data_IF_734109291679
#
_entry.id   IF_734109291679
#
_cell.length_a   1.000
_cell.length_b   1.000
_cell.length_c   1.000
_cell.angle_alpha   90.00
_cell.angle_beta   90.00
_cell.angle_gamma   90.00
#
_symmetry.space_group_name_H-M   'P 1'
#
loop_
_entity.id
_entity.type
_entity.pdbx_description
1 polymer ?
#
# COMPACT_ATOMS: atom_id res chain seq x y z
N UNK A 1 21.97 -0.51 0.94
CA UNK A 1 20.55 0.39 1.83
C UNK A 1 19.45 0.00 1.49
N UNK A 2 18.74 -0.49 2.30
CA UNK A 2 17.24 -0.81 2.17
C UNK A 2 16.27 0.08 1.89
N UNK A 3 15.14 -0.32 0.66
CA UNK A 3 14.29 0.48 0.65
C UNK A 3 12.58 0.82 1.50
N UNK A 4 13.09 1.48 2.08
CA UNK A 4 12.04 1.30 2.99
C UNK A 4 10.52 2.06 3.31
N UNK A 5 9.49 1.45 3.49
CA UNK A 5 7.83 2.24 3.36
C UNK A 5 7.40 1.37 4.31
N UNK A 6 6.24 2.82 5.32
CA UNK A 6 5.30 1.71 5.85
C UNK A 6 3.92 1.73 5.78
N UNK A 7 3.26 1.00 6.02
CA UNK A 7 2.19 -0.04 5.61
C UNK A 7 1.18 -0.62 6.41
N UNK A 8 0.44 -0.91 6.19
CA UNK A 8 -0.65 -2.11 6.54
C UNK A 8 -0.99 -2.86 5.75
N UNK A 9 -0.77 -4.61 6.37
CA UNK A 9 -0.94 -5.81 5.49
C UNK A 9 -2.08 -6.29 5.26
N UNK A 10 -2.52 -6.86 4.29
CA UNK A 10 -3.90 -7.00 3.85
C UNK A 10 -3.94 -8.79 4.15
N UNK A 11 -5.19 -8.96 5.27
CA UNK A 11 -5.41 -10.12 5.61
C UNK A 11 -5.67 -10.92 4.51
N UNK A 12 -5.33 -12.42 4.59
CA UNK A 12 -4.95 -13.64 3.98
C UNK A 12 -6.11 -13.92 2.72
N UNK A 13 -7.56 -13.56 3.78
CA UNK A 13 -8.85 -13.81 3.57
C UNK A 13 -8.96 -13.11 2.41
N UNK A 14 -8.59 -11.83 2.17
CA UNK A 14 -8.74 -10.58 1.32
C UNK A 14 -8.16 -10.72 0.64
N UNK A 15 -6.70 -11.11 0.78
CA UNK A 15 -5.74 -11.30 -0.17
C UNK A 15 -6.21 -12.07 -1.35
N UNK A 16 -6.67 -13.54 -0.93
CA UNK A 16 -6.92 -14.28 -1.51
C UNK A 16 -8.24 -14.50 -3.01
N UNK A 17 -9.31 -12.92 -2.21
CA UNK A 17 -10.13 -13.07 -2.74
C UNK A 17 -9.99 -11.62 -3.92
N UNK A 18 -8.64 -10.53 -3.45
CA UNK A 18 -8.41 -10.08 -4.41
C UNK A 18 -7.78 -10.74 -5.73
N UNK A 19 -6.65 -11.89 -5.22
CA UNK A 19 -5.99 -12.73 -6.65
C UNK A 19 -6.98 -13.37 -7.20
N UNK A 20 -7.97 -13.70 -6.72
CA UNK A 20 -9.14 -14.44 -7.81
C UNK A 20 -9.59 -13.21 -9.16
N UNK A 21 -8.92 -11.82 -8.89
CA UNK A 21 -9.50 -11.01 -10.16
C UNK A 21 -8.28 -10.95 -10.93
N UNK A 22 -7.14 -11.50 -10.61
CA UNK A 22 -5.75 -11.78 -11.85
C UNK A 22 -6.30 -12.00 -13.02
N UNK A 23 -5.96 -11.64 -13.83
CA UNK A 23 -5.53 -12.38 -15.14
C UNK A 23 -7.03 -11.30 -15.98
N UNK A 24 -6.59 -11.70 -17.57
CA UNK A 24 -7.24 -10.98 -18.30
C UNK A 24 -7.09 -9.84 -18.89
N UNK A 25 -5.85 -9.07 -18.55
CA UNK A 25 -5.36 -7.42 -18.55
C UNK A 25 -3.93 -7.75 -19.61
N UNK A 26 -4.12 -7.95 -20.84
CA UNK A 26 -2.51 -7.12 -21.47
C UNK A 26 -1.84 -6.40 -20.92
N UNK A 27 -0.54 -6.50 -21.17
CA UNK A 27 0.50 -5.37 -20.12
C UNK A 27 0.38 -5.74 -18.61
N UNK A 28 -0.37 -6.48 -17.70
CA UNK A 28 -0.19 -6.09 -16.21
C UNK A 28 0.57 -7.42 -16.03
N UNK A 29 2.12 -6.87 -15.21
CA UNK A 29 2.02 -7.83 -14.03
C UNK A 29 1.53 -7.86 -12.66
N UNK A 30 0.95 -8.96 -12.37
CA UNK A 30 0.15 -9.30 -11.31
C UNK A 30 1.34 -9.08 -9.98
N UNK A 31 0.78 -8.60 -9.03
CA UNK A 31 1.39 -8.54 -7.42
C UNK A 31 0.79 -9.95 -7.00
N UNK A 32 1.97 -10.73 -6.03
CA UNK A 32 1.90 -11.96 -5.27
C UNK A 32 0.72 -11.37 -4.30
N UNK A 33 -0.52 -12.14 -3.64
CA UNK A 33 -1.05 -11.61 -2.38
C UNK A 33 -0.12 -11.40 -1.41
N UNK A 34 0.48 -12.33 -0.89
CA UNK A 34 1.68 -12.10 0.17
C UNK A 34 2.35 -10.62 0.26
N UNK A 35 2.18 -10.13 -0.90
CA UNK A 35 2.74 -8.87 -0.99
C UNK A 35 1.44 -7.51 -1.43
N UNK A 36 0.58 -8.48 -0.99
CA UNK A 36 -0.67 -7.15 -1.11
C UNK A 36 -0.66 -6.01 -0.07
N UNK A 37 -0.43 -4.81 0.14
CA UNK A 37 -0.47 -4.23 1.38
C UNK A 37 -0.99 -2.51 0.87
N UNK A 38 -1.63 -1.85 1.98
CA UNK A 38 -1.54 -0.32 1.80
C UNK A 38 -0.52 0.43 2.47
N UNK A 39 0.19 1.08 1.23
CA UNK A 39 1.48 2.01 1.68
C UNK A 39 0.86 3.80 2.38
N UNK A 40 1.63 3.37 3.68
CA UNK A 40 1.07 4.90 4.29
C UNK A 40 2.46 5.75 3.90
N UNK A 41 3.22 5.63 4.40
CA UNK A 41 4.58 6.61 3.70
C UNK A 41 5.87 6.34 3.79
N UNK A 42 6.09 6.26 2.12
CA UNK A 42 7.40 5.88 1.75
C UNK A 42 8.50 6.63 2.19
N UNK A 43 9.18 5.82 2.06
CA UNK A 43 10.99 6.46 2.60
C UNK A 43 11.50 6.22 2.37
N UNK A 44 12.23 5.79 1.34
CA UNK A 44 12.93 5.51 0.09
C UNK A 44 14.53 4.74 0.43
N UNK A 45 15.66 4.55 -0.30
CA UNK A 45 16.94 4.45 0.10
C UNK A 45 17.53 5.34 1.36
N UNK A 46 17.63 4.32 2.15
CA UNK A 46 18.27 5.30 3.55
C UNK A 46 19.36 4.50 3.98
N UNK A 47 20.52 4.80 4.56
CA UNK A 47 21.87 3.95 5.28
C UNK A 47 20.91 3.49 6.39
N UNK A 48 21.77 2.52 7.14
CA UNK A 48 21.30 1.81 8.39
C UNK A 48 21.58 2.34 9.52
N UNK A 49 22.07 3.17 10.04
CA UNK A 49 21.88 4.28 11.03
C UNK A 49 20.76 5.26 10.53
N UNK A 50 19.88 5.64 9.82
CA UNK A 50 18.82 6.53 9.75
C UNK A 50 17.82 5.16 9.96
N UNK A 51 17.85 4.11 9.24
CA UNK A 51 16.81 3.33 9.13
C UNK A 51 16.63 2.41 10.87
N UNK A 52 17.75 2.58 11.70
CA UNK A 52 17.82 2.30 12.72
C UNK A 52 16.64 3.62 13.81
N UNK A 53 17.12 4.54 13.26
CA UNK A 53 16.58 5.44 13.56
C UNK A 53 15.38 5.65 13.74
N UNK A 54 14.40 5.41 12.37
CA UNK A 54 13.21 5.54 11.97
C UNK A 54 12.41 4.36 12.56
N UNK A 55 13.16 3.14 12.67
CA UNK A 55 12.42 2.06 13.10
C UNK A 55 12.21 2.25 14.40
N UNK A 56 13.21 3.06 15.35
CA UNK A 56 12.91 3.34 17.00
C UNK A 56 11.49 4.32 16.77
N UNK A 57 12.37 5.37 15.88
CA UNK A 57 11.01 6.48 16.38
C UNK A 57 9.27 5.85 15.93
N UNK A 58 9.11 5.10 15.34
CA UNK A 58 7.88 4.66 15.09
C UNK A 58 7.26 3.93 16.07
N UNK A 59 7.68 3.08 17.09
CA UNK A 59 7.34 3.16 18.53
C UNK A 59 6.36 4.55 19.29
N UNK A 60 6.98 5.52 19.07
CA UNK A 60 6.51 6.32 19.14
C UNK A 60 4.74 6.27 19.01
N UNK A 61 4.50 5.85 17.97
CA UNK A 61 2.62 5.67 17.66
C UNK A 61 2.08 5.63 18.36
N UNK A 62 0.99 6.19 19.07
CA UNK A 62 0.17 5.66 20.35
C UNK A 62 -1.17 5.98 19.44
N UNK A 63 -1.72 4.70 18.80
CA UNK A 63 -3.12 5.18 18.21
C UNK A 63 -4.42 3.81 18.29
N UNK A 64 -5.65 3.70 18.31
CA UNK A 64 -5.89 2.83 18.20
C UNK A 64 -6.68 1.42 17.17
N UNK A 65 -6.83 0.42 17.55
CA UNK A 65 -7.06 -0.40 16.14
C UNK A 65 -8.13 0.20 15.59
N UNK A 66 -8.45 0.25 14.19
CA UNK A 66 -9.40 0.82 13.51
C UNK A 66 -9.68 0.18 12.22
N UNK A 67 -10.73 0.22 11.08
CA UNK A 67 -11.22 -0.81 10.55
C UNK A 67 -10.96 0.10 9.21
N UNK A 68 -10.51 -1.02 7.85
CA UNK A 68 -10.00 -0.52 6.94
C UNK A 68 -11.27 -1.54 5.82
N UNK A 69 -11.79 -0.32 5.43
CA UNK A 69 -12.62 -1.18 3.96
C UNK A 69 -12.07 -1.31 2.66
N UNK A 70 -12.14 -2.36 1.98
CA UNK A 70 -11.27 -2.27 0.98
C UNK A 70 -12.61 -2.87 -0.25
N UNK A 71 -12.47 -1.75 -1.47
CA UNK A 71 -13.67 -1.48 -2.28
C UNK A 71 -13.08 -1.40 -3.78
N UNK A 72 -14.29 -1.76 -4.76
CA UNK A 72 -13.84 -1.58 -6.10
C UNK A 72 -12.62 -1.51 -6.51
N UNK A 73 -12.67 -1.80 -8.27
CA UNK A 73 -10.80 -1.92 -8.40
C UNK A 73 -11.36 -0.41 -9.29
N UNK A 74 -10.11 0.13 -9.42
CA UNK A 74 -9.66 1.61 -10.50
C UNK A 74 -8.42 1.10 -11.03
N UNK A 75 -8.33 2.25 -11.43
CA UNK A 75 -6.71 2.31 -12.38
C UNK A 75 -5.92 3.69 -11.93
N UNK A 76 -4.87 4.04 -12.04
CA UNK A 76 -3.90 4.91 -12.00
C UNK A 76 -3.00 5.25 -13.35
N UNK A 77 -3.06 6.56 -13.50
CA UNK A 77 -2.12 6.62 -14.75
C UNK A 77 -2.93 7.29 -15.67
N UNK A 78 -4.18 7.54 -15.46
CA UNK A 78 -5.27 7.98 -16.60
C UNK A 78 -5.21 7.61 -18.15
N UNK A 79 -4.69 8.54 -19.10
CA UNK A 79 -4.19 8.05 -20.53
C UNK A 79 -3.36 7.06 -20.82
N UNK A 80 -2.34 6.65 -19.43
CA UNK A 80 -1.33 5.63 -19.62
C UNK A 80 -1.33 5.01 -18.52
N UNK A 81 -2.69 3.91 -18.24
CA UNK A 81 -2.65 3.28 -17.30
C UNK A 81 -1.33 2.97 -16.74
N UNK A 82 -1.20 2.86 -15.39
CA UNK A 82 0.29 2.39 -15.19
C UNK A 82 -0.01 1.09 -13.69
N UNK A 83 -1.15 1.02 -13.39
CA UNK A 83 -1.21 -0.09 -12.59
C UNK A 83 -2.98 0.16 -11.86
N UNK A 84 -3.36 -1.05 -11.98
CA UNK A 84 -4.41 -1.55 -11.39
C UNK A 84 -4.73 -1.66 -9.71
N UNK A 85 -5.44 -1.63 -9.16
CA UNK A 85 -5.62 -1.31 -7.63
C UNK A 85 -7.16 -1.35 -6.76
N UNK A 86 -7.20 -2.24 -5.76
CA UNK A 86 -7.90 -2.09 -4.92
C UNK A 86 -8.15 -0.88 -4.39
N UNK A 87 -9.34 -0.37 -4.47
CA UNK A 87 -9.36 1.00 -3.53
C UNK A 87 -9.74 1.08 -2.03
N UNK A 88 -9.61 1.80 -0.71
CA UNK A 88 -9.83 1.85 0.56
C UNK A 88 -10.40 3.06 0.62
N UNK A 89 -11.27 2.56 1.43
CA UNK A 89 -12.14 4.01 1.52
C UNK A 89 -11.35 4.60 2.66
N UNK A 90 -11.11 6.25 2.69
CA UNK A 90 -10.25 6.76 3.47
C UNK A 90 -11.43 6.66 5.18
N UNK A 91 -10.45 6.68 5.70
CA UNK A 91 -11.35 6.92 7.51
C UNK A 91 -10.43 7.78 7.97
N UNK A 92 -10.80 8.58 8.58
CA UNK A 92 -10.61 9.49 9.43
C UNK A 92 -9.59 8.87 10.06
N UNK A 93 -9.54 7.49 11.03
CA UNK A 93 -8.43 7.12 11.96
C UNK A 93 -7.05 6.70 10.82
N UNK A 94 -7.41 6.17 9.80
CA UNK A 94 -6.32 5.78 8.85
C UNK A 94 -5.62 7.30 7.52
N UNK A 95 -6.60 8.62 7.91
CA UNK A 95 -5.86 10.11 7.54
C UNK A 95 -5.22 10.19 8.43
N UNK A 96 -5.53 9.78 9.89
CA UNK A 96 -4.86 10.46 10.96
C UNK A 96 -3.34 9.62 11.11
N UNK A 97 -3.74 8.39 11.05
CA UNK A 97 -2.30 7.49 11.17
C UNK A 97 -1.25 7.92 10.11
N UNK A 98 -1.48 7.88 8.91
CA UNK A 98 -0.76 8.54 7.72
C UNK A 98 -0.04 9.97 7.94
N UNK A 99 -0.85 10.73 8.73
CA UNK A 99 -0.67 11.76 8.87
C UNK A 99 0.31 12.19 9.81
N UNK A 100 0.36 11.66 10.60
CA UNK A 100 1.43 11.19 12.14
C UNK A 100 3.06 10.45 11.28
N UNK A 101 2.32 9.25 10.46
CA UNK A 101 3.49 9.26 9.94
C UNK A 101 4.41 10.43 8.70
N UNK A 102 3.93 10.75 8.34
CA UNK A 102 4.33 11.94 7.25
C UNK A 102 5.24 12.63 8.62
N UNK A 103 4.27 13.19 9.37
CA UNK A 103 5.18 14.71 10.32
C UNK A 103 6.23 13.74 11.09
N UNK A 104 6.36 12.58 11.29
CA UNK A 104 7.39 12.25 11.77
C UNK A 104 8.98 11.93 10.84
N UNK A 105 8.26 11.46 9.39
CA UNK A 105 9.31 11.12 8.64
C UNK A 105 10.21 12.70 8.71
N UNK A 106 9.16 13.95 8.50
CA UNK A 106 9.66 15.02 8.03
C UNK A 106 10.35 15.29 9.68
N UNK A 107 10.22 14.97 10.47
CA UNK A 107 11.09 15.57 11.99
C UNK A 107 12.46 14.81 11.63
N UNK A 108 12.61 13.53 10.70
CA UNK A 108 14.22 12.88 10.59
C UNK A 108 14.65 13.51 9.27
N UNK A 109 14.18 14.47 8.71
CA UNK A 109 14.43 15.09 7.76
C UNK A 109 14.59 14.76 6.49
N UNK A 110 13.08 13.78 6.14
CA UNK A 110 12.53 13.61 5.17
C UNK A 110 12.20 14.81 4.32
N UNK A 111 12.11 14.53 2.77
CA UNK A 111 11.14 15.70 2.14
C UNK A 111 9.65 15.48 2.75
N UNK A 112 8.89 15.94 2.43
CA UNK A 112 7.27 16.38 2.33
C UNK A 112 7.16 15.21 1.19
N UNK A 113 5.95 14.58 1.48
CA UNK A 113 5.25 13.79 0.08
C UNK A 113 4.61 14.74 -0.23
N UNK A 114 4.85 14.99 -1.98
CA UNK A 114 3.50 16.33 -2.59
C UNK A 114 2.98 15.37 -2.98
N UNK A 115 2.18 14.37 -2.83
CA UNK A 115 1.40 13.94 -3.26
C UNK A 115 0.23 13.30 -2.22
N UNK A 116 -1.05 13.97 -2.85
CA UNK A 116 -2.34 13.40 -2.17
C UNK A 116 -2.07 12.10 -1.75
N UNK A 117 -2.61 11.38 -0.38
CA UNK A 117 -2.57 10.36 0.03
C UNK A 117 -4.18 9.94 -0.24
N UNK A 118 -3.64 8.63 -1.06
CA UNK A 118 -5.11 8.26 -1.61
C UNK A 118 -4.55 6.48 -1.46
N UNK A 119 -5.33 6.46 0.02
CA UNK A 119 -5.34 4.64 0.07
C UNK A 119 -5.56 4.06 -1.08
N UNK A 120 -4.74 2.57 -1.20
CA UNK A 120 -5.38 1.31 -2.13
C UNK A 120 -4.49 0.33 -1.83
N UNK A 121 -4.63 -0.24 -2.40
CA UNK A 121 -3.70 -1.97 -2.44
C UNK A 121 -3.22 -2.13 -3.98
N UNK A 122 -2.44 -2.17 -4.29
CA UNK A 122 -1.59 -2.27 -5.92
C UNK A 122 -2.19 -3.78 -5.97
N UNK A 123 -2.87 -4.18 -7.25
CA UNK A 123 -2.98 -5.56 -7.80
C UNK A 123 -2.33 -5.82 -8.94
N UNK A 124 -1.96 -4.96 -9.81
CA UNK A 124 -0.74 -5.02 -10.48
C UNK A 124 -0.04 -3.59 -11.26
N UNK A 125 1.00 -3.95 -12.20
CA UNK A 125 1.84 -3.01 -12.63
C UNK A 125 1.30 -2.80 -13.89
N UNK A 126 1.06 -1.75 -14.63
CA UNK A 126 0.91 -2.05 -16.12
C UNK A 126 1.76 -1.65 -16.79
N UNK A 127 2.34 -2.26 -17.99
CA UNK A 127 3.61 -1.54 -18.94
C UNK A 127 2.66 -1.81 -20.31
N UNK A 128 2.96 -0.57 -21.19
CA UNK A 128 1.93 -0.44 -22.54
C UNK A 128 0.63 -0.96 -22.17
N UNK A 129 -0.05 -1.15 -21.17
CA UNK A 129 -1.59 -1.06 -21.22
C UNK A 129 -2.38 0.18 -21.91
N UNK A 130 -3.33 -0.29 -23.07
CA UNK A 130 -4.69 0.49 -23.34
C UNK A 130 -5.62 0.92 -22.41
N UNK A 131 -5.73 2.43 -22.85
CA UNK A 131 -6.91 2.35 -21.69
C UNK A 131 -8.33 1.53 -22.01
N UNK A 132 -8.47 1.15 -23.13
CA UNK A 132 -9.51 0.03 -23.88
C UNK A 132 -9.52 -0.84 -23.17
N UNK A 133 -8.20 -1.77 -23.07
CA UNK A 133 -8.03 -2.77 -22.16
C UNK A 133 -8.23 -2.83 -20.77
N UNK A 134 -8.05 -1.47 -20.01
CA UNK A 134 -8.02 -1.25 -18.54
C UNK A 134 -9.60 -1.07 -18.40
N UNK A 135 -10.63 -0.28 -19.52
CA UNK A 135 -11.77 -0.53 -18.97
C UNK A 135 -12.46 -1.19 -19.49
N UNK A 136 -12.32 -2.59 -20.03
CA UNK A 136 -12.95 -3.48 -20.76
C UNK A 136 -12.69 -4.38 -19.66
N UNK A 137 -11.69 -4.74 -18.45
CA UNK A 137 -11.49 -4.93 -17.39
C UNK A 137 -12.09 -4.86 -16.46
N UNK A 138 -11.69 -3.62 -16.04
CA UNK A 138 -12.93 -2.73 -15.15
C UNK A 138 -14.38 -3.27 -14.91
N UNK A 139 -15.04 -3.20 -16.33
CA UNK A 139 -16.19 -3.49 -16.80
C UNK A 139 -16.58 -5.03 -16.17
N UNK A 140 -15.73 -5.79 -16.21
CA UNK A 140 -16.10 -7.21 -16.04
C UNK A 140 -15.81 -7.67 -14.71
N UNK A 141 -14.71 -6.83 -13.59
CA UNK A 141 -14.07 -7.25 -12.85
C UNK A 141 -14.05 -6.07 -11.80
N UNK A 142 -14.31 -5.19 -12.16
CA UNK A 142 -13.73 -3.76 -11.17
C UNK A 142 -15.36 -3.51 -10.05
N UNK A 143 -15.78 -4.62 -10.05
CA UNK A 143 -16.99 -4.30 -9.30
C UNK A 143 -16.84 -5.64 -8.14
N UNK A 144 -16.19 -5.41 -6.39
CA UNK A 144 -15.68 -6.32 -5.92
C UNK A 144 -16.39 -5.47 -4.29
N UNK A 145 -17.50 -6.98 -3.80
CA UNK A 145 -17.70 -6.09 -2.57
C UNK A 145 -16.78 -5.74 -1.69
N UNK A 146 -17.54 -4.92 -1.28
CA UNK A 146 -16.47 -4.27 0.44
C UNK A 146 -16.30 -5.14 0.83
N UNK A 147 -14.98 -5.49 1.54
CA UNK A 147 -14.19 -6.45 2.51
C UNK A 147 -13.88 -5.56 3.79
N UNK A 148 -14.37 -5.65 4.93
CA UNK A 148 -13.68 -4.85 6.12
C UNK A 148 -12.97 -5.70 6.55
N UNK A 149 -11.54 -5.14 7.53
CA UNK A 149 -10.70 -5.87 8.48
C UNK A 149 -9.96 -4.77 9.27
N UNK A 150 -10.10 -5.31 11.12
CA UNK A 150 -8.91 -4.68 11.81
C UNK A 150 -7.51 -4.51 11.05
N UNK A 151 -7.14 -3.02 11.29
CA UNK A 151 -5.97 -2.73 11.46
C UNK A 151 -5.48 -2.68 12.53
N UNK A 152 -4.64 -4.08 13.59
CA UNK A 152 -4.25 -4.62 14.43
C UNK A 152 -2.78 -3.37 14.82
N UNK A 153 -1.88 -3.58 13.67
CA UNK A 153 -0.81 -2.71 14.23
C UNK A 153 -0.35 -2.49 12.01
N UNK A 154 0.71 -1.42 12.04
CA UNK A 154 1.22 -1.23 11.02
C UNK A 154 2.24 -1.47 10.76
N UNK A 155 3.12 -2.08 10.00
CA UNK A 155 4.61 -2.24 10.02
C UNK A 155 5.46 -1.41 8.70
N UNK A 156 6.76 -2.07 8.92
CA UNK A 156 8.07 -0.95 8.27
C UNK A 156 8.50 -2.22 7.31
N UNK A 157 8.42 -1.67 6.15
CA UNK A 157 8.77 -2.99 5.12
C UNK A 157 9.85 -2.11 4.44
N UNK A 158 10.65 -3.14 4.12
CA UNK A 158 11.80 -2.93 2.64
C UNK A 158 11.34 -3.96 1.45
N UNK A 159 11.92 -3.48 0.67
CA UNK A 159 12.16 -4.40 -0.67
C UNK A 159 13.93 -3.74 -0.77
N UNK A 160 14.10 -5.48 -1.68
CA UNK A 160 16.03 -5.23 -1.96
C UNK A 160 15.71 -5.41 -3.01
N UNK A 161 14.31 -5.89 -3.85
CA UNK A 161 14.66 -5.84 -5.13
C UNK A 161 13.55 -4.91 -6.14
N UNK A 162 14.25 -3.63 -6.69
CA UNK A 162 13.74 -2.43 -7.46
C UNK A 162 12.85 -2.67 -8.32
N UNK A 163 12.41 -4.07 -8.54
CA UNK A 163 11.57 -3.93 -9.66
C UNK A 163 9.98 -3.50 -9.44
N UNK A 164 9.61 -2.92 -7.92
CA UNK A 164 7.95 -2.85 -7.81
C UNK A 164 7.50 -3.98 -7.10
N UNK A 165 6.82 -4.24 -6.30
CA UNK A 165 5.42 -5.16 -6.22
C UNK A 165 5.87 -6.48 -5.61
N UNK A 166 7.15 -6.54 -5.27
CA UNK A 166 8.08 -7.57 -3.89
C UNK A 166 8.82 -8.42 -4.61
N UNK A 167 9.90 -8.63 -4.00
CA UNK A 167 9.03 -9.14 -2.22
C UNK A 167 9.19 -8.47 -1.52
N UNK A 168 8.49 -8.40 -0.63
CA UNK A 168 8.57 -7.26 0.94
C UNK A 168 8.91 -7.85 1.63
N UNK A 169 9.82 -7.42 2.84
CA UNK A 169 10.21 -8.38 4.43
C UNK A 169 9.67 -7.22 5.06
N UNK A 170 8.71 -7.63 6.08
CA UNK A 170 8.81 -6.98 7.55
C UNK A 170 9.51 -6.85 8.25
N UNK A 171 10.32 -5.60 8.26
CA UNK A 171 11.37 -4.79 9.06
C UNK A 171 10.85 -5.26 10.44
N UNK A 172 9.86 -4.43 10.93
CA UNK A 172 9.51 -4.26 12.35
C UNK A 172 7.74 -4.10 12.23
N UNK A 173 7.14 -4.33 13.04
CA UNK A 173 6.00 -4.10 13.45
C UNK A 173 5.49 -3.26 14.69
N UNK A 174 4.38 -2.07 14.84
CA UNK A 174 3.88 -1.82 15.87
C UNK A 174 2.02 -1.71 16.30
N UNK A 175 2.69 -2.08 16.98
CA UNK A 175 1.00 -2.45 17.29
C UNK A 175 -0.08 -1.25 17.73
N UNK A 176 -1.34 -1.15 16.89
CA UNK A 176 -2.15 -0.60 17.41
C UNK A 176 -3.11 -1.08 18.37
N UNK A 177 -3.38 -0.11 19.65
CA UNK A 177 -3.43 -0.48 20.73
C UNK A 177 -3.93 0.19 22.21
N UNK A 178 -3.32 1.21 21.76
CA UNK A 178 -4.50 2.73 22.71
C UNK A 178 -5.80 2.42 23.35
#
# INVERSE_FOLDING_TARGET
>A
MPRLFTGLEIPAEIGQTLSSLRGGLPGARWIDPENYHVTLRFIGDIDGIAANEIASLLFRVNRKPFEVAVQGLSSFGGKKPRAVVAQVVPSRPLIELQAELERLMQRMGLDPEGRKFTPHVTLARLRDASNQDVADYLSVRGYFPTRVFTASRFVLFSSRASTGGGPYVVEDSYALSA
#
